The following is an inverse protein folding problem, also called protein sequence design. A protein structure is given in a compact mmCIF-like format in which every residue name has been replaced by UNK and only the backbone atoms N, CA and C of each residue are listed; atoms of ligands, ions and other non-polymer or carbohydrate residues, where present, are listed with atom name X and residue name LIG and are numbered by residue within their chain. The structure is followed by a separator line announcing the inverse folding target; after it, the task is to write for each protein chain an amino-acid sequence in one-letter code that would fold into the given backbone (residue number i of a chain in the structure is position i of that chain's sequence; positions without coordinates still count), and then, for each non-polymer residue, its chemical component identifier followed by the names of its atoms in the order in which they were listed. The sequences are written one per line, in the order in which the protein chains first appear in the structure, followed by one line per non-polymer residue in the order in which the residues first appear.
data_IF_572813193407
#
_entry.id   IF_572813193407
#
_cell.length_a   1.000
_cell.length_b   1.000
_cell.length_c   1.000
_cell.angle_alpha   90.00
_cell.angle_beta   90.00
_cell.angle_gamma   90.00
#
_symmetry.space_group_name_H-M   'P 1'
#
loop_
_entity.id
_entity.type
_entity.pdbx_description
1 polymer ?
#
# COMPACT_ATOMS: atom_id res chain seq x y z
N UNK A 1 -16.20 15.12 -3.22
CA UNK A 1 -15.74 14.05 -1.81
C UNK A 1 -15.34 14.46 -1.07
N UNK A 2 -15.68 13.72 0.08
CA UNK A 2 -15.52 14.30 1.89
C UNK A 2 -14.20 13.68 1.48
N UNK A 3 -13.07 14.79 2.20
CA UNK A 3 -12.38 14.28 2.93
C UNK A 3 -11.24 13.27 3.84
N UNK A 4 -10.62 12.68 3.92
CA UNK A 4 -10.23 12.14 4.95
C UNK A 4 -10.04 12.68 6.51
N UNK A 5 -10.78 12.57 7.45
CA UNK A 5 -10.70 13.36 9.04
C UNK A 5 -9.51 14.16 9.28
N UNK A 6 -8.32 13.94 9.16
CA UNK A 6 -7.25 13.63 9.14
C UNK A 6 -6.45 14.92 8.23
N UNK A 7 -7.11 15.22 7.03
CA UNK A 7 -6.83 16.40 6.71
C UNK A 7 -6.48 18.11 7.01
N UNK A 8 -5.43 18.14 7.44
CA UNK A 8 -5.44 19.53 7.86
C UNK A 8 -4.22 20.49 7.08
N UNK A 9 -4.06 20.08 5.81
CA UNK A 9 -3.56 21.47 5.15
C UNK A 9 -3.60 21.20 3.56
N UNK A 10 -2.92 22.16 2.56
CA UNK A 10 -3.01 21.89 1.10
C UNK A 10 -2.46 21.56 0.82
N UNK A 11 -1.80 20.91 -0.52
CA UNK A 11 -0.63 20.11 -1.28
C UNK A 11 0.24 20.90 -1.26
N UNK A 12 0.50 22.30 -1.45
CA UNK A 12 2.21 22.75 -1.26
C UNK A 12 2.67 23.05 0.28
N UNK A 13 1.90 23.01 1.10
CA UNK A 13 2.07 22.64 2.75
C UNK A 13 2.07 21.24 3.10
N UNK A 14 2.01 20.20 2.35
CA UNK A 14 2.05 19.01 3.00
C UNK A 14 2.90 18.25 3.43
N UNK A 15 3.34 17.43 4.17
CA UNK A 15 3.92 16.35 3.93
C UNK A 15 3.73 14.85 3.43
N UNK A 16 2.83 14.37 3.95
CA UNK A 16 1.61 13.60 3.24
C UNK A 16 0.38 13.75 2.23
N UNK A 17 0.22 12.95 1.30
CA UNK A 17 -0.53 12.93 0.72
C UNK A 17 -1.47 11.34 0.56
N UNK A 18 -2.63 12.00 0.64
CA UNK A 18 -3.38 10.51 0.13
C UNK A 18 -4.71 10.96 -1.03
N UNK A 19 -4.20 9.66 -1.59
CA UNK A 19 -4.39 9.79 -3.00
C UNK A 19 -5.89 8.47 -2.68
N UNK A 20 -6.75 8.91 -3.69
CA UNK A 20 -7.95 7.15 -3.77
C UNK A 20 -7.53 6.85 -4.94
N UNK A 21 -7.87 5.63 -5.25
CA UNK A 21 -7.75 5.32 -6.67
C UNK A 21 -8.35 3.98 -6.93
N UNK A 22 -10.02 4.36 -7.19
CA UNK A 22 -11.33 3.68 -7.06
C UNK A 22 -11.05 2.69 -8.38
N UNK A 23 -10.06 1.91 -8.56
CA UNK A 23 -10.44 0.75 -9.59
C UNK A 23 -9.77 -0.53 -9.34
N UNK A 24 -10.58 -1.47 -9.76
CA UNK A 24 -10.62 -2.67 -9.86
C UNK A 24 -10.76 -3.63 -10.92
N UNK A 25 -10.36 -2.82 -12.37
CA UNK A 25 -10.65 -3.36 -13.57
C UNK A 25 -9.56 -4.33 -13.85
N UNK A 26 -8.40 -4.74 -13.49
CA UNK A 26 -7.44 -6.10 -13.48
C UNK A 26 -7.77 -6.83 -12.25
N UNK A 27 -8.96 -6.81 -11.40
CA UNK A 27 -8.90 -7.64 -10.63
C UNK A 27 -9.57 -8.99 -11.49
N UNK A 28 -9.71 -10.34 -11.42
CA UNK A 28 -10.07 -11.25 -12.08
C UNK A 28 -10.91 -12.29 -11.06
N UNK A 29 -11.15 -11.30 -9.62
CA UNK A 29 -11.57 -12.09 -8.47
C UNK A 29 -13.42 -12.17 -8.70
N UNK A 30 -13.88 -13.77 -8.42
CA UNK A 30 -15.19 -13.06 -8.50
C UNK A 30 -16.14 -12.30 -7.71
N UNK A 31 -15.18 -12.16 -6.51
CA UNK A 31 -15.68 -10.87 -5.70
C UNK A 31 -15.00 -9.36 -6.18
N UNK A 32 -16.37 -8.39 -5.96
CA UNK A 32 -16.25 -7.30 -6.73
C UNK A 32 -16.09 -6.16 -5.01
N UNK A 33 -16.41 -4.96 -5.77
CA UNK A 33 -16.24 -3.77 -5.05
C UNK A 33 -15.62 -2.75 -4.30
N UNK A 34 -14.05 -3.49 -4.56
CA UNK A 34 -12.62 -2.63 -3.93
C UNK A 34 -13.01 -1.72 -4.50
N UNK A 35 -13.01 -0.89 -5.93
CA UNK A 35 -13.43 -0.03 -6.30
C UNK A 35 -14.48 0.88 -5.23
N UNK A 36 -14.85 0.88 -4.60
CA UNK A 36 -15.97 1.48 -3.21
C UNK A 36 -14.73 1.90 -2.11
N UNK A 37 -13.76 1.43 -2.26
CA UNK A 37 -13.04 1.74 -0.61
C UNK A 37 -12.30 2.73 -0.14
N UNK A 38 -11.89 3.72 -1.43
CA UNK A 38 -11.75 5.10 -1.35
C UNK A 38 -12.57 6.03 -0.72
N UNK A 39 -13.81 5.52 -1.13
CA UNK A 39 -14.81 6.61 -0.49
C UNK A 39 -15.47 6.03 0.45
N UNK A 40 -15.37 5.21 1.27
CA UNK A 40 -15.90 4.03 2.27
C UNK A 40 -15.13 4.33 3.44
N UNK A 41 -13.69 4.45 3.08
CA UNK A 41 -12.99 4.69 4.12
C UNK A 41 -12.71 6.04 4.81
N UNK A 42 -12.54 7.18 3.91
CA UNK A 42 -12.71 8.10 3.71
C UNK A 42 -14.14 8.73 4.90
N UNK A 43 -15.36 8.12 4.75
CA UNK A 43 -16.82 7.97 5.58
C UNK A 43 -16.41 7.43 6.66
N UNK A 44 -15.68 6.55 6.64
CA UNK A 44 -15.42 5.55 8.28
C UNK A 44 -14.52 6.29 8.91
N UNK A 45 -13.67 7.01 8.31
CA UNK A 45 -12.61 8.12 8.93
C UNK A 45 -13.35 9.39 10.03
N UNK A 46 -14.54 9.36 9.11
CA UNK A 46 -14.91 10.62 9.66
C UNK A 46 -16.27 10.24 10.56
N UNK A 47 -16.77 9.16 10.14
CA UNK A 47 -17.66 8.83 11.34
C UNK A 47 -17.02 7.82 12.55
N UNK A 48 -15.86 7.46 12.34
CA UNK A 48 -15.22 6.37 13.51
C UNK A 48 -14.38 7.90 14.37
N UNK A 49 -13.45 8.73 14.28
CA UNK A 49 -12.73 9.25 14.62
C UNK A 49 -12.90 10.98 14.27
N UNK A 50 -14.40 10.77 14.47
CA UNK A 50 -14.12 12.76 14.37
C UNK A 50 -15.82 12.64 15.24
N UNK A 51 -15.64 13.56 16.62
CA UNK A 51 -16.27 13.70 17.72
C UNK A 51 -16.66 15.08 17.68
N UNK A 52 -18.50 15.31 17.53
CA UNK A 52 -19.06 16.43 18.15
C UNK A 52 -19.77 16.98 19.30
N UNK A 53 -19.28 17.47 19.90
CA UNK A 53 -20.11 17.84 21.28
C UNK A 53 -19.56 19.19 21.38
N UNK A 54 -20.65 20.34 22.08
CA UNK A 54 -20.93 21.59 21.86
C UNK A 54 -20.86 22.52 20.99
N UNK A 55 -21.17 21.72 19.85
CA UNK A 55 -20.61 22.21 18.63
C UNK A 55 -18.98 22.47 17.68
N UNK A 56 -18.33 22.03 18.95
CA UNK A 56 -17.12 21.59 18.38
C UNK A 56 -16.48 20.68 17.88
N UNK A 57 -15.79 20.77 16.88
CA UNK A 57 -15.32 19.20 16.16
C UNK A 57 -13.80 18.64 16.81
N UNK A 58 -13.97 17.39 17.73
CA UNK A 58 -12.53 17.32 17.80
C UNK A 58 -12.19 16.01 16.82
N UNK A 59 -10.66 15.28 16.45
CA UNK A 59 -10.76 14.12 16.22
C UNK A 59 -10.04 13.06 16.92
N UNK A 60 -10.49 12.13 16.42
CA UNK A 60 -9.87 10.61 17.19
C UNK A 60 -8.07 10.85 16.39
N UNK A 61 -7.34 10.88 17.88
CA UNK A 61 -5.54 11.27 17.27
C UNK A 61 -4.66 10.01 18.72
N UNK A 62 -3.88 9.68 18.28
CA UNK A 62 -2.67 9.14 18.91
C UNK A 62 -3.03 10.37 20.07
N UNK A 63 -2.12 9.59 21.50
CA UNK A 63 -2.27 10.23 22.54
C UNK A 63 -0.72 11.50 22.14
N UNK A 64 -0.07 10.77 21.60
CA UNK A 64 1.10 11.95 20.89
C UNK A 64 0.49 13.00 19.93
N UNK A 65 -0.81 12.76 19.31
CA UNK A 65 -1.10 13.96 18.50
C UNK A 65 -0.77 13.59 17.23
N UNK A 66 -1.04 13.86 16.00
CA UNK A 66 -0.11 14.11 14.54
C UNK A 66 0.36 15.64 14.33
N UNK A 67 1.48 15.90 13.96
CA UNK A 67 2.47 16.67 13.82
C UNK A 67 2.30 16.74 12.42
N UNK A 68 2.40 15.97 11.42
CA UNK A 68 2.46 16.13 10.01
C UNK A 68 1.66 16.75 9.55
N UNK A 69 1.73 17.50 8.20
CA UNK A 69 0.48 18.35 7.67
C UNK A 69 -0.13 17.14 6.25
N UNK A 70 -0.81 17.23 6.44
CA UNK A 70 -1.66 15.56 5.52
C UNK A 70 -2.89 16.31 4.73
N UNK A 71 -2.76 16.16 3.36
CA UNK A 71 -3.59 16.30 2.36
C UNK A 71 -4.01 15.68 1.62
N UNK A 72 -5.41 15.46 1.58
CA UNK A 72 -6.36 14.67 0.76
C UNK A 72 -6.35 15.11 -0.80
N UNK A 73 -5.78 14.38 -1.79
CA UNK A 73 -5.89 14.69 -3.03
C UNK A 73 -7.15 14.32 -3.59
N UNK A 74 -7.89 13.67 -2.79
CA UNK A 74 -9.09 13.05 -3.69
C UNK A 74 -8.99 11.93 -4.57
N UNK A 75 -9.95 11.83 -5.63
CA UNK A 75 -9.57 9.97 -5.98
C UNK A 75 -8.89 10.40 -7.53
N UNK A 76 -7.92 9.66 -8.24
CA UNK A 76 -7.29 9.80 -9.39
C UNK A 76 -7.77 8.36 -10.16
N UNK A 77 -7.78 8.15 -11.42
CA UNK A 77 -7.83 7.09 -12.50
C UNK A 77 -6.53 6.38 -12.31
N UNK A 78 -6.35 5.00 -12.63
CA UNK A 78 -5.68 4.32 -13.16
C UNK A 78 -4.49 4.67 -14.11
N UNK A 79 -5.02 5.70 -14.93
CA UNK A 79 -4.56 6.30 -15.72
C UNK A 79 -3.72 7.30 -15.61
N UNK A 80 -3.74 8.19 -14.57
CA UNK A 80 -3.15 9.28 -14.03
C UNK A 80 -2.39 8.96 -12.59
N UNK A 81 -1.95 7.72 -12.30
CA UNK A 81 -1.11 7.21 -11.68
C UNK A 81 0.23 7.42 -12.08
N UNK A 82 0.90 7.80 -12.97
CA UNK A 82 2.27 7.78 -13.76
C UNK A 82 2.72 9.59 -13.27
N UNK A 83 1.32 10.49 -13.84
CA UNK A 83 1.40 11.40 -13.44
C UNK A 83 1.73 12.45 -12.16
N UNK A 84 0.58 11.64 -11.56
CA UNK A 84 0.65 12.20 -9.70
C UNK A 84 1.68 12.10 -9.32
N UNK A 85 2.01 10.65 -9.34
CA UNK A 85 2.94 10.23 -8.59
C UNK A 85 4.45 11.01 -8.64
N UNK A 86 4.70 10.85 -10.34
CA UNK A 86 6.18 11.79 -10.37
C UNK A 86 5.61 12.96 -9.67
N UNK A 87 5.10 13.53 -9.38
CA UNK A 87 4.60 15.21 -9.28
C UNK A 87 4.98 14.66 -7.88
N UNK A 88 4.20 14.08 -7.14
CA UNK A 88 4.40 14.12 -5.07
C UNK A 88 5.77 13.48 -5.05
N UNK A 89 6.33 12.65 -5.92
CA UNK A 89 7.56 12.48 -5.35
C UNK A 89 8.74 13.47 -5.42
N UNK A 90 8.67 14.09 -6.89
CA UNK A 90 9.33 15.34 -7.05
C UNK A 90 9.30 16.52 -6.11
N UNK A 91 8.02 16.70 -5.50
CA UNK A 91 7.82 17.65 -4.76
C UNK A 91 8.22 17.30 -3.49
N UNK A 92 8.97 15.81 -2.62
CA UNK A 92 9.70 15.14 -2.06
C UNK A 92 8.46 14.86 -0.27
N UNK A 93 7.29 14.66 -0.88
CA UNK A 93 6.17 14.38 0.03
C UNK A 93 6.00 12.81 -0.36
N UNK A 94 5.02 12.04 0.93
CA UNK A 94 4.88 10.95 0.87
C UNK A 94 3.34 10.90 0.59
N UNK A 95 3.64 9.46 -0.31
CA UNK A 95 2.08 9.25 -0.71
C UNK A 95 1.68 8.23 0.05
N UNK A 96 0.26 7.97 0.16
CA UNK A 96 -0.45 7.44 0.95
C UNK A 96 -1.60 6.58 0.17
N UNK A 97 -1.91 5.66 -0.32
CA UNK A 97 -2.44 4.78 -1.38
C UNK A 97 -3.89 4.23 -0.72
N UNK A 98 -4.99 4.73 -1.59
CA UNK A 98 -6.24 3.72 -0.87
C UNK A 98 -6.35 3.67 -1.96
N UNK A 99 -6.51 2.30 -2.94
CA UNK A 99 -6.38 1.45 -3.83
C UNK A 99 -8.11 1.34 -4.12
N UNK A 100 -7.85 0.36 -4.68
CA UNK A 100 -9.24 -0.70 -5.02
C UNK A 100 -8.35 -1.95 -4.93
N UNK A 101 -7.85 -2.84 -6.65
CA UNK A 101 -7.62 -3.76 -6.49
C UNK A 101 -5.81 -3.64 -6.07
N UNK A 102 -5.26 -5.01 -6.28
CA UNK A 102 -3.98 -4.97 -5.55
C UNK A 102 -2.83 -4.56 -7.12
N UNK A 103 -3.63 -4.84 -8.31
CA UNK A 103 -2.56 -4.14 -9.69
C UNK A 103 -2.08 -2.86 -9.49
N UNK A 104 -2.74 -1.79 -9.03
CA UNK A 104 -2.47 -0.74 -8.30
C UNK A 104 -0.78 -0.46 -7.89
N UNK A 105 -0.75 -1.37 -7.28
CA UNK A 105 0.63 -1.18 -6.25
C UNK A 105 1.83 -1.37 -7.63
N UNK A 106 1.59 -2.26 -8.67
CA UNK A 106 2.97 -2.54 -8.97
C UNK A 106 3.01 -1.00 -10.80
N UNK A 107 1.65 -0.09 -10.58
CA UNK A 107 2.13 0.83 -11.53
C UNK A 107 2.62 1.81 -10.17
N UNK A 108 2.65 1.91 -9.23
CA UNK A 108 2.60 3.02 -8.56
C UNK A 108 4.09 2.54 -7.50
N UNK A 109 4.46 1.47 -7.75
CA UNK A 109 5.86 0.61 -7.27
C UNK A 109 6.94 1.73 -8.80
N UNK A 110 6.58 1.30 -10.16
CA UNK A 110 7.31 2.07 -11.26
C UNK A 110 7.43 3.36 -10.74
N UNK A 111 6.56 4.09 -10.66
CA UNK A 111 6.70 5.08 -10.59
C UNK A 111 7.62 6.14 -9.14
N UNK A 112 7.85 4.97 -7.94
CA UNK A 112 8.04 5.74 -7.06
C UNK A 112 9.84 5.04 -7.04
N UNK A 113 10.16 4.00 -7.86
CA UNK A 113 11.67 3.46 -8.08
C UNK A 113 11.74 3.87 -9.47
N UNK A 114 11.70 5.18 -10.10
CA UNK A 114 12.33 5.56 -10.73
C UNK A 114 14.04 6.05 -10.71
N UNK A 115 13.67 6.73 -9.35
CA UNK A 115 15.38 6.81 -8.82
C UNK A 115 16.52 5.94 -8.08
N UNK A 116 15.34 4.87 -7.82
CA UNK A 116 16.74 3.63 -7.31
C UNK A 116 15.74 2.38 -7.12
N UNK A 117 15.81 1.89 -7.35
CA UNK A 117 15.16 0.25 -6.49
C UNK A 117 14.76 0.15 -5.16
N UNK A 118 13.44 -0.26 -5.32
CA UNK A 118 12.98 -0.55 -3.71
C UNK A 118 12.99 -1.53 -2.57
N UNK A 119 12.93 -1.21 -1.27
CA UNK A 119 13.09 -2.58 -0.55
C UNK A 119 11.34 -2.58 -0.28
N UNK A 120 10.65 -3.74 -0.61
CA UNK A 120 9.13 -3.89 0.05
C UNK A 120 9.00 -4.79 1.07
N UNK A 121 8.10 -4.07 2.17
CA UNK A 121 7.46 -4.80 3.29
C UNK A 121 6.15 -5.19 2.68
N UNK A 122 6.05 -6.32 2.37
CA UNK A 122 4.60 -6.77 1.42
C UNK A 122 3.72 -7.34 2.78
N UNK A 123 2.32 -6.98 2.87
CA UNK A 123 2.07 -8.02 3.99
C UNK A 123 0.60 -8.27 2.70
N UNK A 124 0.63 -9.38 3.31
CA UNK A 124 -0.40 -10.00 2.02
C UNK A 124 -0.74 -11.71 2.05
N UNK A 125 -1.56 -12.05 1.86
CA UNK A 125 -1.88 -13.41 2.24
C UNK A 125 -1.36 -14.80 1.15
N UNK A 126 -1.06 -14.07 -0.37
CA UNK A 126 -0.73 -14.37 -0.91
C UNK A 126 0.63 -13.85 -1.67
N UNK A 127 1.52 -14.53 -2.80
CA UNK A 127 2.56 -13.74 -3.15
C UNK A 127 2.07 -12.96 -3.98
N UNK A 128 1.43 -13.09 -4.66
CA UNK A 128 1.11 -12.35 -6.23
C UNK A 128 1.87 -12.34 -7.02
N UNK A 129 2.81 -13.54 -7.12
CA UNK A 129 4.23 -13.61 -7.83
C UNK A 129 4.51 -14.20 -9.04
N UNK A 130 2.86 -13.99 -9.78
CA UNK A 130 2.59 -14.74 -11.24
C UNK A 130 3.68 -13.79 -11.91
N UNK A 131 4.41 -14.72 -12.85
CA UNK A 131 5.36 -14.25 -13.93
C UNK A 131 4.78 -14.94 -15.40
N UNK A 132 4.03 -15.63 -15.76
CA UNK A 132 3.41 -16.25 -17.01
C UNK A 132 2.36 -15.36 -17.56
N UNK A 133 1.79 -14.08 -16.68
CA UNK A 133 0.78 -13.36 -17.10
C UNK A 133 0.99 -11.73 -16.28
N UNK A 134 0.51 -10.89 -17.06
CA UNK A 134 0.90 -9.29 -16.25
C UNK A 134 -0.19 -8.57 -16.30
N UNK A 135 -0.18 -7.45 -15.86
CA UNK A 135 -0.55 -6.54 -15.10
C UNK A 135 -2.07 -6.68 -14.72
N UNK A 136 -2.31 -7.91 -13.74
CA UNK A 136 -3.65 -8.47 -12.80
C UNK A 136 -2.50 -8.71 -11.58
N UNK A 137 -4.06 -8.35 -10.50
CA UNK A 137 -3.67 -8.33 -8.96
C UNK A 137 -2.94 -9.59 -8.71
N UNK A 138 -2.75 -11.30 -9.18
CA UNK A 138 -2.06 -12.00 -8.98
C UNK A 138 -0.35 -12.00 -9.68
N UNK A 139 0.06 -10.64 -10.60
CA UNK A 139 1.32 -10.54 -10.95
C UNK A 139 1.81 -9.28 -10.43
N UNK A 140 1.68 -8.81 -9.26
CA UNK A 140 2.05 -7.52 -8.68
C UNK A 140 3.70 -7.77 -8.07
N UNK A 141 4.20 -8.54 -7.51
CA UNK A 141 5.42 -8.92 -7.32
C UNK A 141 6.34 -9.17 -8.56
N UNK A 142 5.70 -10.03 -9.31
CA UNK A 142 6.41 -10.25 -10.64
C UNK A 142 6.75 -9.35 -11.75
N UNK A 143 5.62 -7.99 -11.89
CA UNK A 143 5.13 -7.27 -12.28
C UNK A 143 6.46 -6.06 -11.98
N UNK A 144 6.83 -5.96 -10.90
CA UNK A 144 8.20 -5.28 -10.43
C UNK A 144 9.31 -5.56 -9.94
N UNK A 145 9.48 -6.41 -10.37
CA UNK A 145 10.96 -7.35 -10.26
C UNK A 145 12.48 -6.75 -10.66
N UNK A 146 12.09 -5.68 -11.45
CA UNK A 146 13.20 -4.72 -12.32
C UNK A 146 13.07 -3.67 -11.66
N UNK A 147 12.14 -3.35 -10.42
CA UNK A 147 12.04 -1.97 -9.62
C UNK A 147 12.59 -2.11 -8.23
N UNK A 148 12.49 -3.02 -8.12
CA UNK A 148 12.58 -3.49 -6.48
C UNK A 148 14.44 -4.51 -6.43
N UNK A 149 14.77 -4.36 -5.28
CA UNK A 149 15.88 -5.32 -4.82
C UNK A 149 15.37 -6.27 -3.76
N UNK A 150 14.96 -7.93 -4.61
CA UNK A 150 14.39 -8.50 -4.02
C UNK A 150 15.01 -9.34 -2.62
N UNK A 151 16.41 -8.81 -2.21
CA UNK A 151 17.15 -9.50 -1.19
C UNK A 151 17.01 -8.93 -0.18
N UNK A 152 16.67 -7.41 -0.47
CA UNK A 152 15.77 -7.08 1.12
C UNK A 152 14.53 -6.74 0.87
N UNK A 153 13.68 -7.24 0.19
CA UNK A 153 12.31 -7.40 0.30
C UNK A 153 11.77 -8.66 0.83
N UNK A 154 10.41 -8.42 1.81
CA UNK A 154 9.95 -9.49 2.45
C UNK A 154 8.43 -9.40 2.32
N UNK A 155 7.87 -10.45 2.01
CA UNK A 155 6.29 -11.09 2.35
C UNK A 155 6.17 -11.47 3.54
N UNK A 156 4.64 -10.65 4.41
CA UNK A 156 4.36 -11.12 5.51
C UNK A 156 2.76 -11.45 5.60
N UNK A 157 2.46 -12.44 5.87
CA UNK A 157 1.42 -13.31 6.01
C UNK A 157 0.80 -14.51 4.79
N UNK A 158 2.10 -14.62 4.28
CA UNK A 158 1.75 -15.43 3.07
C UNK A 158 1.12 -17.42 3.64
N UNK A 159 0.44 -17.20 2.92
CA UNK A 159 -0.15 -18.60 3.23
C UNK A 159 -1.26 -19.47 2.43
N UNK A 160 -1.41 -18.65 1.09
CA UNK A 160 -2.03 -19.36 -0.41
C UNK A 160 -1.70 -19.37 -1.37
N UNK A 161 -0.11 -19.93 -1.24
CA UNK A 161 0.70 -19.36 -2.76
C UNK A 161 0.07 -20.69 -4.02
N UNK A 162 0.16 -20.82 -4.68
CA UNK A 162 -0.38 -21.67 -6.10
C UNK A 162 1.18 -22.33 -6.60
N UNK A 163 1.34 -23.43 -7.57
CA UNK A 163 2.65 -23.46 -7.72
C UNK A 163 3.34 -22.95 -8.40
N UNK A 164 3.22 -21.79 -9.47
CA UNK A 164 3.87 -20.77 -10.24
C UNK A 164 4.46 -20.06 -9.13
N UNK A 165 3.94 -19.39 -8.47
CA UNK A 165 4.44 -18.39 -7.14
C UNK A 165 5.29 -19.13 -5.99
N UNK A 166 4.77 -20.83 -5.53
CA UNK A 166 5.85 -21.33 -5.07
C UNK A 166 7.63 -21.29 -5.59
N UNK A 167 7.11 -21.58 -6.73
CA UNK A 167 8.52 -22.24 -7.63
C UNK A 167 9.12 -20.42 -7.60
N UNK A 168 8.24 -19.86 -7.97
CA UNK A 168 9.20 -18.22 -8.06
C UNK A 168 9.53 -17.56 -6.70
N UNK A 169 9.36 -18.28 -5.81
CA UNK A 169 9.57 -17.49 -4.24
C UNK A 169 10.68 -18.18 -4.03
N UNK A 170 10.92 -19.31 -4.47
CA UNK A 170 12.18 -20.38 -4.50
C UNK A 170 13.78 -19.52 -5.50
N UNK A 171 13.22 -19.51 -6.60
CA UNK A 171 13.95 -18.58 -7.76
C UNK A 171 14.40 -17.50 -7.74
N UNK A 172 13.81 -17.31 -6.65
CA UNK A 172 14.26 -15.63 -6.78
C UNK A 172 14.65 -15.49 -5.25
N UNK A 173 14.80 -16.44 -4.36
CA UNK A 173 15.21 -16.41 -3.02
C UNK A 173 14.30 -15.66 -1.75
N UNK A 174 13.09 -14.89 -2.33
CA UNK A 174 11.98 -14.01 -1.49
C UNK A 174 11.75 -14.62 -0.49
N UNK A 175 12.34 -13.97 0.70
CA UNK A 175 11.61 -13.65 2.05
C UNK A 175 10.36 -13.83 2.58
N UNK A 176 9.84 -15.04 2.50
CA UNK A 176 8.42 -15.22 2.72
C UNK A 176 8.08 -15.44 4.36
N UNK A 177 7.36 -14.95 4.98
CA UNK A 177 7.04 -15.27 6.33
C UNK A 177 5.66 -15.61 6.27
N UNK A 178 4.98 -17.30 6.79
CA UNK A 178 3.67 -17.41 7.07
C UNK A 178 3.15 -16.72 8.66
N UNK A 179 1.77 -17.04 8.61
CA UNK A 179 1.64 -16.96 10.21
C UNK A 179 1.77 -17.67 10.81
N UNK A 180 2.20 -18.87 10.52
CA UNK A 180 2.89 -20.64 11.25
C UNK A 180 4.30 -19.72 11.52
N UNK A 181 4.94 -19.27 11.04
CA UNK A 181 6.13 -18.69 11.25
C UNK A 181 6.16 -17.50 12.32
N UNK A 182 5.27 -16.66 12.44
CA UNK A 182 4.97 -15.77 13.35
C UNK A 182 4.49 -16.21 14.49
N UNK A 183 3.39 -17.64 14.75
CA UNK A 183 3.01 -18.00 15.64
C UNK A 183 4.17 -19.15 16.73
N UNK A 184 4.72 -19.39 15.55
CA UNK A 184 6.04 -20.24 16.43
C UNK A 184 7.08 -19.19 16.51
N UNK A 185 7.39 -18.51 16.03
CA UNK A 185 8.93 -17.66 16.47
C UNK A 185 8.49 -16.00 17.55
N UNK A 186 7.28 -16.24 17.48
CA UNK A 186 7.22 -14.99 18.03
C UNK A 186 7.31 -13.88 17.57
N UNK A 187 6.56 -12.55 17.53
CA UNK A 187 6.49 -11.62 16.47
C UNK A 187 7.61 -10.66 17.29
N UNK A 188 8.63 -10.25 18.33
CA UNK A 188 9.47 -9.48 18.11
C UNK A 188 10.98 -10.31 17.34
N UNK A 189 10.58 -11.97 17.08
CA UNK A 189 11.82 -12.35 16.54
C UNK A 189 11.22 -12.20 15.07
N UNK A 190 10.37 -12.45 14.43
CA UNK A 190 9.78 -11.96 13.19
C UNK A 190 10.35 -10.27 12.39
N UNK A 191 10.13 -9.81 13.90
CA UNK A 191 10.43 -7.79 13.76
C UNK A 191 12.19 -7.66 13.27
N UNK A 192 12.67 -8.73 14.37
CA UNK A 192 13.85 -8.09 13.82
C UNK A 192 14.79 -8.67 13.07
N UNK A 193 14.04 -9.93 12.48
CA UNK A 193 14.34 -10.57 10.88
C UNK A 193 14.28 -9.62 9.90
N UNK A 194 12.95 -9.16 9.64
CA UNK A 194 12.09 -7.72 8.76
C UNK A 194 13.14 -6.82 9.06
N UNK A 195 13.71 -5.89 10.19
CA UNK A 195 14.36 -4.89 10.03
C UNK A 195 16.10 -5.10 9.75
N UNK A 196 16.28 -6.09 10.05
CA UNK A 196 17.65 -6.93 9.43
C UNK A 196 17.98 -7.03 7.78
N UNK A 197 16.80 -7.28 7.57
CA UNK A 197 16.55 -7.49 5.99
C UNK A 197 16.52 -6.06 5.10
N UNK A 198 16.47 -5.46 5.84
CA UNK A 198 15.07 -3.95 5.05
C UNK A 198 16.86 -3.12 5.22
N UNK A 199 17.21 -3.16 6.07
CA UNK A 199 18.84 -2.87 6.52
C UNK A 199 17.40 -1.21 7.23
#
# INVERSE_FOLDING_TARGET
MEKICWNNSNYNDSDVVIIGIPDESQSHALREGTSKAPEQIRKISNLADSYKRDGKKSLGLPLTGISKKVFDYGDITRQQIPETFEKIIKDSKIPISIGGDHSLSAKIIKQVSKSKKLSLVYFDAHPDFITSTKNYYGSVFGDVLEFIDVQTSVQIGVRTPEQEERDNLEKYQVIAISPFDIAEKGITKIFQQITETIG
#
